data_IF_601344449300
#
_entry.id   IF_601344449300
#
_cell.length_a   1.000
_cell.length_b   1.000
_cell.length_c   1.000
_cell.angle_alpha   90.00
_cell.angle_beta   90.00
_cell.angle_gamma   90.00
#
_symmetry.space_group_name_H-M   'P 1'
#
loop_
_entity.id
_entity.type
_entity.pdbx_description
1 polymer ?
#
# COMPACT_ATOMS: atom_id res chain seq x y z
N UNK A 1 -76.21 -18.07 -33.88
CA UNK A 1 -76.80 -19.15 -34.32
C UNK A 1 -77.88 -19.42 -33.56
N UNK A 2 -78.93 -19.42 -33.68
CA UNK A 2 -80.48 -19.73 -32.84
C UNK A 2 -80.63 -20.52 -34.12
N UNK A 3 -80.47 -22.05 -33.23
CA UNK A 3 -81.05 -23.55 -34.50
C UNK A 3 -80.88 -24.59 -34.51
N UNK A 4 -78.94 -24.18 -34.40
CA UNK A 4 -78.04 -25.13 -34.00
C UNK A 4 -78.00 -25.87 -32.68
N UNK A 5 -78.04 -27.21 -32.55
CA UNK A 5 -78.05 -28.34 -31.47
C UNK A 5 -76.92 -28.36 -31.43
N UNK A 6 -76.57 -27.89 -29.24
CA UNK A 6 -75.46 -28.36 -28.63
C UNK A 6 -74.02 -28.91 -28.97
N UNK A 7 -74.49 -30.13 -29.09
CA UNK A 7 -73.39 -30.93 -30.21
C UNK A 7 -73.28 -30.04 -31.04
N UNK A 8 -73.82 -29.51 -32.17
CA UNK A 8 -72.80 -29.06 -33.37
C UNK A 8 -72.25 -27.49 -32.99
N UNK A 9 -72.94 -27.10 -31.80
CA UNK A 9 -71.78 -25.65 -31.10
C UNK A 9 -70.37 -26.14 -30.80
N UNK A 10 -70.15 -27.37 -29.96
CA UNK A 10 -69.02 -27.78 -29.40
C UNK A 10 -68.51 -28.57 -30.00
N UNK A 11 -68.94 -28.65 -31.45
CA UNK A 11 -68.12 -29.48 -32.27
C UNK A 11 -67.03 -28.27 -33.06
N UNK A 12 -68.19 -27.34 -33.58
CA UNK A 12 -67.73 -26.08 -33.83
C UNK A 12 -66.36 -25.08 -33.43
N UNK A 13 -66.63 -25.34 -31.85
CA UNK A 13 -65.44 -24.67 -30.70
C UNK A 13 -64.55 -25.74 -30.99
N UNK A 14 -64.44 -26.71 -30.64
CA UNK A 14 -63.62 -28.11 -30.63
C UNK A 14 -62.74 -27.99 -32.00
N UNK A 15 -62.92 -28.01 -32.66
CA UNK A 15 -62.61 -27.32 -33.72
C UNK A 15 -61.47 -26.08 -34.04
N UNK A 16 -62.26 -24.82 -33.65
CA UNK A 16 -61.46 -23.80 -33.93
C UNK A 16 -60.74 -23.75 -32.91
N UNK A 17 -60.44 -24.51 -32.15
CA UNK A 17 -59.35 -24.48 -30.73
C UNK A 17 -57.91 -24.95 -31.42
N UNK A 18 -58.71 -26.42 -32.03
CA UNK A 18 -57.36 -27.40 -32.71
C UNK A 18 -56.82 -26.34 -33.65
N UNK A 19 -57.71 -25.51 -34.54
CA UNK A 19 -57.03 -24.61 -36.09
C UNK A 19 -56.01 -23.68 -34.73
N UNK A 20 -56.51 -23.24 -33.98
CA UNK A 20 -55.69 -21.91 -33.18
C UNK A 20 -54.69 -22.59 -32.78
N UNK A 21 -54.89 -23.79 -32.12
CA UNK A 21 -53.55 -24.64 -31.49
C UNK A 21 -51.91 -25.08 -32.97
N UNK A 22 -52.91 -25.47 -34.10
CA UNK A 22 -51.66 -25.38 -35.28
C UNK A 22 -51.08 -24.53 -36.10
N UNK A 23 -52.26 -23.24 -35.90
CA UNK A 23 -51.79 -22.07 -36.21
C UNK A 23 -50.83 -21.54 -35.38
N UNK A 24 -50.66 -21.50 -33.96
CA UNK A 24 -49.69 -20.84 -32.81
C UNK A 24 -48.41 -22.03 -33.02
N UNK A 25 -48.61 -23.46 -33.17
CA UNK A 25 -47.50 -24.09 -33.77
C UNK A 25 -46.54 -23.82 -34.33
N UNK A 26 -47.31 -23.68 -35.69
CA UNK A 26 -46.09 -23.36 -37.01
C UNK A 26 -46.06 -22.10 -37.23
N UNK A 27 -46.60 -20.92 -36.43
CA UNK A 27 -45.72 -19.90 -36.03
C UNK A 27 -44.60 -19.76 -34.97
N UNK A 28 -44.72 -20.81 -34.14
CA UNK A 28 -43.65 -20.93 -32.90
C UNK A 28 -42.50 -21.54 -33.59
N UNK A 29 -42.73 -22.31 -35.19
CA UNK A 29 -41.71 -23.27 -35.02
C UNK A 29 -40.54 -22.06 -35.89
N UNK A 30 -41.50 -21.44 -36.95
CA UNK A 30 -40.96 -20.22 -37.84
C UNK A 30 -39.79 -19.74 -36.77
N UNK A 31 -40.38 -18.60 -35.74
CA UNK A 31 -40.26 -17.74 -34.97
C UNK A 31 -38.54 -18.81 -34.84
N UNK A 32 -38.71 -20.09 -34.18
CA UNK A 32 -37.49 -20.83 -33.95
C UNK A 32 -36.35 -21.02 -34.75
N UNK A 33 -36.94 -21.04 -36.18
CA UNK A 33 -36.33 -21.24 -37.36
C UNK A 33 -35.50 -19.74 -37.74
N UNK A 34 -36.22 -18.33 -37.78
CA UNK A 34 -35.14 -17.60 -37.29
C UNK A 34 -34.31 -16.93 -36.24
N UNK A 35 -34.75 -17.75 -35.09
CA UNK A 35 -34.25 -17.40 -33.73
C UNK A 35 -32.52 -18.05 -34.64
N UNK A 36 -32.76 -19.07 -35.04
CA UNK A 36 -31.67 -20.55 -35.12
C UNK A 36 -30.54 -20.00 -36.14
N UNK A 37 -31.46 -19.38 -37.06
CA UNK A 37 -30.17 -18.69 -38.25
C UNK A 37 -30.02 -17.66 -37.70
N UNK A 38 -30.69 -16.53 -37.04
CA UNK A 38 -29.72 -15.43 -36.36
C UNK A 38 -28.49 -16.00 -35.73
N UNK A 39 -28.87 -16.86 -34.56
CA UNK A 39 -28.02 -17.52 -33.70
C UNK A 39 -26.73 -17.66 -34.33
N UNK A 40 -26.63 -18.57 -35.67
CA UNK A 40 -26.53 -18.97 -36.16
C UNK A 40 -25.20 -18.41 -36.78
N UNK A 41 -25.52 -17.17 -37.57
CA UNK A 41 -25.06 -16.29 -37.87
C UNK A 41 -24.20 -15.01 -37.39
N UNK A 42 -25.15 -15.13 -35.94
CA UNK A 42 -24.19 -14.10 -35.16
C UNK A 42 -23.13 -14.92 -34.48
N UNK A 43 -23.16 -16.30 -34.02
CA UNK A 43 -21.74 -16.97 -33.76
C UNK A 43 -20.98 -17.32 -35.23
N UNK A 44 -21.00 -17.34 -36.24
CA UNK A 44 -20.22 -17.21 -37.15
C UNK A 44 -19.35 -15.78 -37.25
N UNK A 45 -20.14 -14.61 -37.65
CA UNK A 45 -19.27 -13.15 -37.13
C UNK A 45 -18.53 -13.05 -36.26
N UNK A 46 -18.75 -13.57 -34.67
CA UNK A 46 -18.14 -13.40 -33.49
C UNK A 46 -17.19 -14.78 -33.74
N UNK A 47 -16.89 -15.43 -34.62
CA UNK A 47 -15.99 -17.04 -34.71
C UNK A 47 -15.03 -15.90 -35.85
N UNK A 48 -14.93 -15.07 -36.73
CA UNK A 48 -14.55 -14.41 -38.01
C UNK A 48 -13.92 -13.84 -37.00
N UNK A 49 -14.78 -12.18 -36.01
CA UNK A 49 -14.10 -11.19 -35.36
C UNK A 49 -12.87 -12.28 -34.44
N UNK A 50 -13.27 -13.05 -33.87
CA UNK A 50 -11.79 -13.37 -33.13
C UNK A 50 -10.74 -13.90 -33.84
N UNK A 51 -11.45 -14.70 -34.87
CA UNK A 51 -9.86 -15.42 -35.71
C UNK A 51 -9.08 -13.96 -35.93
N UNK A 52 -9.95 -12.79 -36.57
CA UNK A 52 -9.33 -11.48 -36.95
C UNK A 52 -8.31 -11.07 -36.12
N UNK A 53 -9.10 -11.23 -34.92
CA UNK A 53 -8.58 -10.51 -33.06
C UNK A 53 -7.11 -11.75 -32.81
N UNK A 54 -7.09 -12.77 -33.31
CA UNK A 54 -5.89 -13.69 -32.80
C UNK A 54 -4.73 -13.17 -33.96
N UNK A 55 -4.89 -12.90 -35.27
CA UNK A 55 -4.21 -12.85 -36.05
C UNK A 55 -3.30 -11.46 -36.09
N UNK A 56 -4.16 -10.26 -35.51
CA UNK A 56 -3.59 -8.84 -35.13
C UNK A 56 -2.38 -9.14 -33.88
N UNK A 57 -3.16 -9.64 -32.89
CA UNK A 57 -2.21 -9.85 -31.78
C UNK A 57 -1.10 -10.59 -32.13
N UNK A 58 -1.71 -11.73 -32.66
CA UNK A 58 0.08 -12.89 -33.65
C UNK A 58 0.96 -11.26 -34.16
N UNK A 59 0.11 -10.53 -35.05
CA UNK A 59 1.04 -9.83 -35.68
C UNK A 59 1.68 -8.41 -34.64
N UNK A 60 0.92 -8.17 -33.80
CA UNK A 60 1.83 -6.91 -32.47
C UNK A 60 2.88 -7.71 -32.13
N UNK A 61 2.30 -9.49 -31.68
CA UNK A 61 3.12 -9.81 -30.81
C UNK A 61 4.96 -9.69 -31.59
N UNK A 62 4.57 -10.10 -33.01
CA UNK A 62 5.71 -10.25 -33.69
C UNK A 62 6.27 -9.16 -33.64
N UNK A 63 5.66 -8.57 -34.36
CA UNK A 63 6.57 -6.67 -33.89
C UNK A 63 6.71 -5.92 -32.89
N UNK A 64 6.64 -6.48 -31.50
CA UNK A 64 7.35 -6.89 -29.95
C UNK A 64 8.18 -7.20 -30.12
N UNK A 65 7.81 -8.21 -30.65
CA UNK A 65 9.42 -9.60 -30.43
C UNK A 65 10.61 -8.89 -31.42
N UNK A 66 10.52 -8.69 -32.42
CA UNK A 66 11.12 -8.21 -33.57
C UNK A 66 11.83 -6.29 -32.87
N UNK A 67 11.08 -5.38 -31.93
CA UNK A 67 11.34 -4.39 -31.21
C UNK A 67 12.33 -4.76 -29.88
N UNK A 68 12.06 -5.87 -29.54
CA UNK A 68 12.19 -6.27 -28.38
C UNK A 68 14.08 -7.01 -28.31
N UNK A 69 13.97 -7.77 -29.41
CA UNK A 69 15.01 -8.68 -29.85
C UNK A 69 16.22 -7.37 -30.52
N UNK A 70 15.67 -6.21 -31.12
CA UNK A 70 16.48 -5.08 -31.66
C UNK A 70 17.07 -4.23 -30.56
N UNK A 71 16.45 -4.02 -29.28
CA UNK A 71 16.70 -3.71 -28.09
C UNK A 71 17.30 -4.20 -27.26
N UNK A 72 17.48 -5.76 -27.66
CA UNK A 72 18.15 -6.49 -26.75
C UNK A 72 19.79 -6.50 -27.34
N UNK A 73 19.59 -6.31 -28.71
CA UNK A 73 21.28 -6.16 -29.39
C UNK A 73 21.98 -4.79 -29.04
N UNK A 74 20.80 -4.06 -29.26
CA UNK A 74 21.40 -2.55 -28.99
C UNK A 74 21.99 -2.46 -27.36
N UNK A 75 21.30 -3.36 -26.72
CA UNK A 75 21.81 -3.19 -25.29
C UNK A 75 22.83 -4.17 -24.41
N UNK A 76 23.16 -5.04 -25.67
CA UNK A 76 24.21 -6.17 -25.75
C UNK A 76 25.54 -5.37 -26.58
N UNK A 77 25.34 -4.65 -27.62
CA UNK A 77 26.77 -3.65 -27.84
C UNK A 77 26.70 -2.79 -27.09
N UNK A 78 25.67 -1.85 -25.88
CA UNK A 78 26.26 -1.17 -24.80
C UNK A 78 26.73 -1.75 -23.80
N UNK A 79 26.91 -3.17 -23.80
CA UNK A 79 27.26 -4.00 -22.38
C UNK A 79 28.38 -4.25 -22.86
N UNK A 80 29.00 -4.50 -24.23
CA UNK A 80 30.02 -4.54 -24.76
C UNK A 80 30.62 -3.26 -24.73
N UNK A 81 30.24 -2.33 -24.89
CA UNK A 81 31.00 -1.37 -24.94
C UNK A 81 31.10 -0.60 -23.75
N UNK A 82 30.32 -1.03 -22.80
CA UNK A 82 30.54 -0.93 -21.28
C UNK A 82 31.43 -1.44 -20.50
N UNK A 83 31.40 -2.99 -20.78
CA UNK A 83 33.28 -4.05 -20.46
C UNK A 83 34.15 -3.42 -21.25
N UNK A 84 34.53 -3.03 -22.01
CA UNK A 84 35.15 -2.36 -22.78
C UNK A 84 35.66 -1.18 -22.16
N UNK A 85 34.93 -0.21 -21.56
CA UNK A 85 35.10 0.78 -20.48
C UNK A 85 35.49 0.49 -18.94
N UNK A 86 34.80 -0.87 -18.46
CA UNK A 86 35.25 -1.17 -17.76
C UNK A 86 36.36 -2.06 -16.97
N UNK A 87 37.50 -1.89 -17.85
CA UNK A 87 38.80 -1.69 -17.66
C UNK A 87 39.07 -0.45 -16.62
N UNK A 88 37.84 0.51 -17.07
CA UNK A 88 38.60 2.38 -15.98
C UNK A 88 37.67 1.75 -14.60
N UNK A 89 37.83 1.87 -13.85
CA UNK A 89 37.61 1.68 -12.37
C UNK A 89 36.99 3.42 -12.47
N UNK A 90 35.16 3.77 -11.85
CA UNK A 90 34.61 4.58 -10.97
C UNK A 90 34.28 5.27 -12.88
N UNK A 91 33.17 5.40 -12.73
CA UNK A 91 32.54 6.85 -13.14
C UNK A 91 30.73 6.16 -13.36
N UNK A 92 30.03 5.99 -12.71
CA UNK A 92 28.57 5.99 -12.39
C UNK A 92 27.87 7.36 -13.51
N UNK A 93 26.95 7.18 -13.79
CA UNK A 93 26.11 7.94 -14.93
C UNK A 93 26.47 9.23 -14.10
N UNK A 94 26.68 10.33 -14.48
CA UNK A 94 26.73 11.84 -14.09
C UNK A 94 25.28 12.42 -13.34
N UNK A 95 24.36 11.78 -14.06
CA UNK A 95 22.58 11.83 -13.28
C UNK A 95 22.76 11.49 -11.83
N UNK A 96 23.37 10.46 -11.24
CA UNK A 96 23.55 8.82 -10.46
C UNK A 96 24.13 9.68 -9.37
N UNK A 97 25.34 10.29 -10.42
CA UNK A 97 26.72 10.91 -9.25
C UNK A 97 25.67 12.21 -8.36
N UNK A 98 25.33 13.20 -9.49
CA UNK A 98 24.77 14.24 -8.67
C UNK A 98 23.35 13.96 -7.82
N UNK A 99 23.05 12.57 -7.99
CA UNK A 99 21.49 12.50 -6.99
C UNK A 99 22.06 11.65 -5.62
N UNK A 100 23.44 11.25 -5.89
CA UNK A 100 24.29 10.94 -4.88
C UNK A 100 24.70 11.70 -3.68
N UNK A 101 25.32 12.82 -4.46
CA UNK A 101 25.99 13.69 -3.72
C UNK A 101 25.16 14.54 -2.77
N UNK A 102 23.82 14.86 -3.58
CA UNK A 102 22.62 15.72 -2.61
C UNK A 102 22.09 14.65 -1.52
N UNK A 103 22.05 13.01 -1.36
CA UNK A 103 21.42 12.87 -0.73
C UNK A 103 22.38 11.79 0.60
N UNK A 104 23.53 12.26 -0.16
CA UNK A 104 24.85 12.02 1.03
C UNK A 104 24.89 9.91 1.79
N UNK A 105 24.52 9.35 -0.01
CA UNK A 105 24.39 8.15 -0.03
C UNK A 105 25.70 7.59 -0.25
N UNK A 106 26.11 6.60 -0.20
CA UNK A 106 26.85 5.56 -0.45
C UNK A 106 27.27 5.25 -2.19
N UNK A 107 28.79 5.18 -2.77
CA UNK A 107 29.00 4.87 -4.11
C UNK A 107 27.56 3.96 -4.31
N UNK A 108 27.61 2.45 -3.72
CA UNK A 108 27.11 1.23 -3.77
C UNK A 108 26.26 1.24 -3.12
N UNK A 109 25.36 2.43 -2.77
CA UNK A 109 23.84 2.04 -2.32
C UNK A 109 23.30 1.98 -3.60
N UNK A 110 21.84 1.44 -3.32
CA UNK A 110 20.88 0.77 -4.27
C UNK A 110 20.24 2.76 -5.19
N UNK A 111 20.40 2.89 -6.36
CA UNK A 111 20.51 4.06 -6.55
C UNK A 111 18.71 4.61 -6.57
N UNK A 112 17.64 3.84 -6.36
CA UNK A 112 16.65 3.89 -6.50
C UNK A 112 16.24 4.56 -4.93
N UNK A 113 16.52 3.49 -4.12
CA UNK A 113 16.99 3.91 -2.32
C UNK A 113 17.34 5.15 -2.33
N UNK A 114 18.66 5.77 -2.83
CA UNK A 114 19.25 6.77 -2.69
C UNK A 114 18.53 7.95 -3.48
N UNK A 115 17.57 7.70 -4.35
CA UNK A 115 16.68 8.75 -5.06
C UNK A 115 15.54 9.14 -4.57
N UNK A 116 14.77 8.33 -3.74
CA UNK A 116 13.99 7.98 -2.41
C UNK A 116 14.56 8.67 -1.50
N UNK A 117 15.53 8.77 -0.83
CA UNK A 117 15.73 9.16 0.26
C UNK A 117 16.04 10.50 -0.22
N UNK A 118 16.34 11.08 -0.90
CA UNK A 118 16.30 12.62 -1.50
C UNK A 118 15.41 13.49 -1.44
N UNK A 119 14.64 12.60 -1.87
CA UNK A 119 13.06 13.01 -2.30
C UNK A 119 12.12 13.23 -0.75
N UNK A 120 12.38 11.99 -0.03
CA UNK A 120 11.75 12.16 1.01
C UNK A 120 12.69 13.64 2.50
N UNK A 121 13.91 13.54 1.65
CA UNK A 121 14.41 14.85 2.75
C UNK A 121 13.98 15.93 2.44
N UNK A 122 13.34 16.46 1.33
CA UNK A 122 12.53 17.63 0.56
C UNK A 122 11.42 17.69 1.23
N UNK A 123 10.59 16.44 1.62
CA UNK A 123 9.12 15.87 2.22
C UNK A 123 8.70 16.35 3.40
N UNK A 124 7.54 17.25 3.52
CA UNK A 124 7.29 17.53 5.20
C UNK A 124 5.64 17.30 5.06
N UNK A 125 5.19 16.67 6.09
CA UNK A 125 3.86 15.91 6.05
C UNK A 125 3.25 17.27 7.46
N UNK A 126 2.01 17.59 6.49
CA UNK A 126 1.09 18.30 7.39
C UNK A 126 -0.15 17.41 7.92
N UNK A 127 -0.49 17.99 9.42
CA UNK A 127 -1.73 17.21 9.86
C UNK A 127 -2.61 18.14 9.84
N UNK A 128 -3.84 17.91 9.42
CA UNK A 128 -5.01 19.19 9.00
C UNK A 128 -6.29 19.24 10.29
N UNK A 129 -6.74 19.87 10.79
CA UNK A 129 -7.90 19.75 11.55
C UNK A 129 -9.11 19.20 10.15
N UNK A 130 -10.22 18.63 10.44
CA UNK A 130 -10.98 17.62 10.02
C UNK A 130 -11.98 19.10 9.00
N UNK A 131 -12.41 19.72 9.90
CA UNK A 131 -12.58 21.01 9.31
C UNK A 131 -12.10 21.86 8.52
N UNK A 132 -11.22 21.50 8.04
CA UNK A 132 -10.17 22.59 7.25
C UNK A 132 -10.75 22.54 5.88
N UNK A 133 -10.81 23.30 5.40
CA UNK A 133 -11.05 23.43 3.99
C UNK A 133 -9.94 23.21 2.65
N UNK A 134 -8.55 23.12 3.08
CA UNK A 134 -7.84 22.72 2.25
C UNK A 134 -7.87 21.15 2.11
N UNK A 135 -8.59 20.44 2.70
CA UNK A 135 -9.00 18.89 2.60
C UNK A 135 -9.55 18.67 0.94
N UNK A 136 -10.59 19.75 0.87
CA UNK A 136 -11.68 19.37 -0.61
C UNK A 136 -10.65 20.30 -1.48
N UNK A 137 -9.62 20.61 -1.34
CA UNK A 137 -8.75 21.56 -2.50
C UNK A 137 -8.16 20.40 -3.25
N UNK A 138 -8.15 20.61 -4.80
CA UNK A 138 -7.35 19.88 -5.11
C UNK A 138 -5.83 20.24 -5.37
N UNK A 139 -4.90 19.03 -5.74
CA UNK A 139 -3.79 19.20 -5.46
C UNK A 139 -2.86 20.40 -6.26
N UNK A 140 -3.02 21.23 -7.47
CA UNK A 140 -2.89 22.17 -8.22
C UNK A 140 -2.98 23.64 -7.21
N UNK A 141 -4.61 23.52 -6.77
CA UNK A 141 -4.48 24.81 -5.80
C UNK A 141 -4.18 24.93 -4.62
N UNK A 142 -3.23 23.25 -4.24
CA UNK A 142 -2.62 23.75 -2.62
C UNK A 142 -1.11 23.99 -2.93
N UNK A 143 -0.31 23.85 -4.04
CA UNK A 143 0.57 23.81 -4.45
C UNK A 143 0.74 25.88 -4.65
N UNK A 144 0.02 26.30 -5.12
CA UNK A 144 -0.62 27.56 -5.48
C UNK A 144 -0.44 28.17 -3.93
N UNK A 145 -1.51 28.16 -3.53
CA UNK A 145 -1.88 28.36 -1.62
C UNK A 145 -0.41 28.58 -0.88
N UNK A 146 0.08 26.97 -0.95
CA UNK A 146 1.39 27.20 -0.36
C UNK A 146 2.39 27.91 -0.57
N UNK A 147 2.89 27.60 -1.79
CA UNK A 147 4.00 28.61 -2.36
C UNK A 147 3.48 30.47 -1.82
N UNK A 148 1.93 30.85 -2.19
CA UNK A 148 1.95 31.95 -1.30
C UNK A 148 2.33 32.41 -0.14
N UNK A 149 1.66 31.20 1.01
CA UNK A 149 2.17 31.52 2.14
C UNK A 149 3.65 31.81 2.59
N UNK A 150 4.23 30.66 2.40
CA UNK A 150 5.62 30.32 1.41
C UNK A 150 6.17 32.35 1.36
N UNK A 151 5.64 32.60 0.63
CA UNK A 151 6.23 33.92 -0.06
C UNK A 151 6.10 35.21 1.11
N UNK A 152 4.88 35.08 1.94
CA UNK A 152 4.58 35.72 2.97
C UNK A 152 5.35 35.17 4.11
N UNK A 153 5.85 33.95 4.29
CA UNK A 153 6.31 33.72 5.45
C UNK A 153 7.71 33.65 6.04
N UNK A 154 8.70 33.36 4.63
CA UNK A 154 9.72 33.63 4.68
C UNK A 154 10.56 34.43 3.51
N UNK A 155 10.99 35.31 3.93
CA UNK A 155 12.40 36.44 2.95
C UNK A 155 13.18 35.26 1.71
N UNK A 156 13.63 34.13 2.56
CA UNK A 156 13.97 33.25 1.37
C UNK A 156 13.30 32.35 0.26
N UNK A 157 11.77 32.89 -0.24
CA UNK A 157 11.44 32.34 -1.45
C UNK A 157 11.27 31.26 -1.16
N UNK A 158 11.02 29.95 -0.32
CA UNK A 158 11.35 28.96 -0.66
C UNK A 158 10.38 28.15 -1.90
N UNK A 159 10.95 27.40 -2.64
CA UNK A 159 9.54 26.68 -3.59
C UNK A 159 8.74 25.68 -3.14
N UNK A 160 8.15 25.56 -3.70
CA UNK A 160 7.17 24.36 -3.22
C UNK A 160 6.75 23.50 -4.94
N UNK A 161 7.61 22.53 -4.75
CA UNK A 161 7.53 21.57 -5.73
C UNK A 161 5.92 21.19 -6.19
N UNK A 162 5.66 20.32 -5.19
CA UNK A 162 4.40 19.01 -5.14
C UNK A 162 3.41 19.52 -3.82
N UNK A 163 2.38 19.06 -3.88
CA UNK A 163 1.75 19.07 -2.34
C UNK A 163 0.52 17.52 -2.94
N UNK A 164 0.50 16.70 -2.29
CA UNK A 164 -0.37 15.93 -2.01
C UNK A 164 -0.97 15.39 -1.11
N UNK A 165 -2.40 15.86 -1.80
CA UNK A 165 -3.50 14.83 0.01
C UNK A 165 -3.13 13.81 -0.09
N UNK A 166 -2.85 13.08 0.76
CA UNK A 166 -3.53 11.32 1.37
C UNK A 166 -4.77 10.85 1.94
N UNK A 167 -5.09 10.12 1.55
CA UNK A 167 -6.24 9.20 2.35
C UNK A 167 -6.57 9.25 3.92
N UNK A 168 -5.78 9.65 4.48
CA UNK A 168 -5.86 9.68 5.79
C UNK A 168 -6.50 11.34 5.86
N UNK A 169 -6.45 12.21 4.92
CA UNK A 169 -6.38 13.65 5.39
C UNK A 169 -5.32 14.91 5.40
N UNK A 170 -4.47 14.05 5.34
CA UNK A 170 -2.38 14.63 5.85
C UNK A 170 -2.60 15.25 4.16
N UNK A 171 -1.63 16.20 4.28
CA UNK A 171 -0.93 17.02 2.97
C UNK A 171 0.68 16.73 3.27
N UNK A 172 1.20 15.93 2.19
CA UNK A 172 2.50 15.64 2.05
C UNK A 172 2.94 16.56 0.98
N UNK A 173 4.08 17.86 1.06
CA UNK A 173 4.50 19.00 0.44
C UNK A 173 5.69 18.19 0.35
N UNK A 174 5.84 18.68 -1.13
CA UNK A 174 7.75 18.14 -1.33
C UNK A 174 8.01 19.57 -1.71
N UNK A 175 9.48 20.41 -0.92
CA UNK A 175 9.93 21.73 -1.30
C UNK A 175 11.13 21.43 -2.79
N UNK A 176 11.00 22.27 -3.48
CA UNK A 176 12.55 22.08 -4.45
C UNK A 176 13.95 21.96 -4.29
N UNK A 177 14.22 22.53 -2.81
CA UNK A 177 15.57 22.58 -2.21
C UNK A 177 15.20 22.28 -0.55
N UNK A 178 16.28 21.41 -0.10
CA UNK A 178 16.98 20.91 0.96
C UNK A 178 16.59 21.69 1.80
N UNK A 179 17.09 23.28 1.42
CA UNK A 179 17.21 24.01 3.29
C UNK A 179 15.56 24.72 3.20
N UNK A 180 14.22 24.38 2.18
CA UNK A 180 13.22 24.80 2.03
C UNK A 180 12.22 24.13 3.53
N UNK A 181 12.73 22.63 3.15
CA UNK A 181 12.69 21.68 4.17
C UNK A 181 13.12 21.88 5.53
N UNK A 182 14.31 21.66 5.35
CA UNK A 182 14.88 22.37 6.58
C UNK A 182 14.59 23.75 7.70
N UNK A 183 13.71 24.45 6.84
CA UNK A 183 13.29 25.58 7.33
C UNK A 183 11.98 25.25 7.97
N UNK A 184 10.94 24.47 6.99
CA UNK A 184 10.24 24.28 7.71
C UNK A 184 9.85 22.93 8.81
N UNK A 185 10.90 22.67 9.19
CA UNK A 185 11.20 21.65 10.04
C UNK A 185 11.12 22.71 11.81
N UNK A 186 11.66 23.36 11.53
CA UNK A 186 11.91 24.68 12.95
C UNK A 186 10.72 24.60 13.68
N UNK A 187 10.28 24.61 14.55
CA UNK A 187 9.01 24.89 15.12
C UNK A 187 8.64 26.27 14.97
N UNK A 188 9.21 27.57 14.98
CA UNK A 188 8.60 29.01 15.06
C UNK A 188 8.51 29.28 13.46
N UNK A 189 9.32 28.42 12.29
CA UNK A 189 9.34 28.28 11.22
C UNK A 189 7.70 27.79 10.55
N UNK A 190 7.43 26.69 10.61
CA UNK A 190 6.58 26.13 11.05
C UNK A 190 5.31 26.88 11.27
N UNK A 191 4.95 26.98 12.53
CA UNK A 191 3.77 28.05 13.10
C UNK A 191 3.99 29.37 12.50
N UNK A 192 5.02 29.81 11.48
CA UNK A 192 4.78 31.19 11.20
C UNK A 192 4.01 30.96 9.29
N UNK A 193 4.70 29.66 9.00
CA UNK A 193 3.67 29.53 7.90
C UNK A 193 2.41 28.72 7.97
N UNK A 194 1.82 28.17 8.72
CA UNK A 194 1.03 27.59 9.30
C UNK A 194 -0.11 28.93 9.37
N UNK A 195 0.44 30.21 10.18
CA UNK A 195 -0.42 31.25 10.10
C UNK A 195 -0.73 32.06 8.85
N UNK A 196 0.05 32.12 8.21
CA UNK A 196 0.03 32.83 6.74
C UNK A 196 -1.18 31.81 5.91
N UNK A 197 -0.85 30.25 5.94
CA UNK A 197 -1.88 29.13 5.06
C UNK A 197 -3.49 29.46 6.11
N UNK A 198 -3.50 30.52 7.35
CA UNK A 198 -4.44 30.26 7.71
C UNK A 198 -5.32 28.98 8.95
N UNK A 199 -3.82 27.88 8.81
CA UNK A 199 -4.46 26.52 9.35
C UNK A 199 -3.82 27.00 10.69
N UNK A 200 -4.38 27.72 11.89
CA UNK A 200 -3.32 27.64 13.34
C UNK A 200 -3.46 26.19 13.95
N UNK A 201 -4.25 25.34 13.86
CA UNK A 201 -4.60 24.19 14.81
C UNK A 201 -3.85 22.93 13.55
N UNK A 202 -3.46 23.36 12.57
CA UNK A 202 -2.98 22.23 11.36
C UNK A 202 -0.93 22.11 12.47
N UNK A 203 -0.39 20.84 12.11
CA UNK A 203 0.73 20.65 12.73
C UNK A 203 1.38 19.90 11.52
N UNK A 204 2.85 20.45 11.58
CA UNK A 204 4.18 19.19 11.10
C UNK A 204 3.92 17.80 11.37
N UNK A 205 3.89 16.87 11.46
CA UNK A 205 4.32 15.56 11.17
C UNK A 205 5.62 15.27 11.23
N UNK A 206 6.59 15.33 12.15
CA UNK A 206 8.37 14.42 12.37
C UNK A 206 7.62 12.96 11.56
N UNK A 207 9.18 12.67 11.00
CA UNK A 207 9.17 11.78 10.52
C UNK A 207 9.32 10.08 11.79
N UNK A 208 9.15 9.46 11.73
CA UNK A 208 8.95 8.61 13.09
C UNK A 208 9.77 7.45 12.66
N UNK A 209 10.05 6.76 13.13
CA UNK A 209 11.48 5.53 13.14
C UNK A 209 11.11 4.38 14.38
N UNK A 210 10.14 3.57 13.61
CA UNK A 210 10.16 2.31 14.48
C UNK A 210 10.88 1.31 14.31
N UNK A 211 11.09 0.78 16.12
CA UNK A 211 12.28 -0.24 16.12
C UNK A 211 11.23 -1.30 17.07
N UNK A 212 11.54 -2.28 16.90
CA UNK A 212 11.32 -3.44 17.75
C UNK A 212 12.44 -3.97 18.89
N UNK A 213 11.55 -3.88 19.65
CA UNK A 213 12.55 -4.44 21.07
C UNK A 213 12.06 -5.60 21.75
N UNK A 214 13.24 -6.83 21.59
CA UNK A 214 12.77 -8.09 21.94
C UNK A 214 12.59 -8.39 23.08
N UNK A 215 11.86 -9.68 24.17
CA UNK A 215 12.20 -10.10 25.19
C UNK A 215 12.01 -9.02 26.31
N UNK A 216 11.07 -8.00 26.47
CA UNK A 216 11.15 -6.81 27.12
C UNK A 216 10.47 -7.23 28.36
N UNK A 217 11.10 -7.22 29.89
CA UNK A 217 10.05 -7.52 31.18
C UNK A 217 9.01 -7.00 31.50
N UNK A 218 7.95 -7.49 31.67
CA UNK A 218 6.33 -6.75 31.80
C UNK A 218 6.67 -6.44 32.84
N UNK A 219 7.23 -6.07 33.85
CA UNK A 219 7.35 -4.74 34.28
C UNK A 219 7.88 -3.20 34.21
N UNK A 220 7.68 -3.15 32.86
CA UNK A 220 7.80 -2.14 32.38
C UNK A 220 6.65 -1.56 31.91
N UNK A 221 6.33 -0.15 33.01
CA UNK A 221 5.22 0.67 32.31
C UNK A 221 5.01 1.56 31.18
N UNK A 222 4.71 1.32 29.58
CA UNK A 222 5.03 2.09 28.69
C UNK A 222 4.14 3.34 28.92
N UNK A 223 3.40 3.77 29.82
CA UNK A 223 2.82 4.65 30.33
C UNK A 223 3.45 5.81 31.29
N UNK A 224 4.36 5.39 32.02
CA UNK A 224 5.22 5.59 33.10
C UNK A 224 6.08 6.65 32.18
N UNK A 225 6.04 8.03 33.14
CA UNK A 225 7.04 9.00 32.64
C UNK A 225 8.40 8.80 33.45
N UNK A 226 8.50 7.54 33.97
CA UNK A 226 9.96 7.76 35.05
C UNK A 226 10.35 6.39 34.06
N UNK A 227 10.02 5.86 34.17
CA UNK A 227 10.30 4.37 33.03
C UNK A 227 10.68 4.94 31.82
N UNK A 228 10.66 5.81 31.11
CA UNK A 228 10.82 6.19 30.00
C UNK A 228 11.78 6.66 30.24
N UNK A 229 11.92 7.83 31.08
CA UNK A 229 13.14 8.71 32.15
C UNK A 229 14.41 7.48 31.96
N UNK A 230 14.27 6.34 32.84
CA UNK A 230 15.01 5.69 32.90
C UNK A 230 15.73 5.25 31.78
N UNK A 231 14.73 4.67 30.92
CA UNK A 231 15.29 4.22 29.66
C UNK A 231 16.42 5.21 29.07
N UNK A 232 15.76 6.35 28.85
CA UNK A 232 16.54 7.56 27.82
C UNK A 232 18.22 7.65 28.47
N UNK A 233 17.92 7.78 29.79
CA UNK A 233 18.96 8.05 30.63
C UNK A 233 20.10 6.60 30.27
N UNK A 234 19.51 6.10 30.79
CA UNK A 234 20.40 4.38 30.50
C UNK A 234 21.22 4.16 29.23
N UNK A 235 20.68 4.73 28.32
CA UNK A 235 20.64 4.93 27.09
C UNK A 235 21.91 6.07 26.27
N UNK A 236 21.05 6.93 26.44
CA UNK A 236 21.93 8.14 26.55
C UNK A 236 21.02 8.90 25.34
N UNK A 237 19.78 8.57 25.45
CA UNK A 237 18.73 9.07 24.36
C UNK A 237 18.71 10.36 25.13
N UNK A 238 18.91 11.52 23.52
CA UNK A 238 18.39 12.95 23.76
C UNK A 238 17.04 13.24 24.26
N UNK A 239 16.59 14.37 25.11
CA UNK A 239 15.30 14.34 25.65
C UNK A 239 14.37 14.77 24.19
N UNK A 240 13.29 14.12 23.86
CA UNK A 240 12.44 14.33 22.70
C UNK A 240 12.71 13.57 22.00
N UNK A 241 13.82 12.89 21.74
CA UNK A 241 13.99 11.78 20.52
C UNK A 241 12.98 10.61 20.30
N UNK A 242 12.77 9.77 22.10
CA UNK A 242 12.51 8.67 22.08
C UNK A 242 10.62 9.74 22.29
N UNK A 243 9.89 8.98 21.34
CA UNK A 243 8.55 9.48 21.22
C UNK A 243 7.21 9.20 21.75
N UNK A 244 7.37 7.70 21.30
CA UNK A 244 6.43 6.62 21.73
C UNK A 244 7.21 5.11 22.23
N UNK A 245 6.47 4.35 22.93
CA UNK A 245 6.63 2.86 23.73
C UNK A 245 5.24 2.58 23.78
N UNK A 246 5.21 1.19 23.02
CA UNK A 246 3.58 0.80 23.37
C UNK A 246 4.21 -1.18 22.87
N UNK A 247 3.30 -1.58 23.94
CA UNK A 247 3.28 -2.98 24.09
C UNK A 247 3.14 -3.53 22.30
N UNK A 248 3.14 -4.63 21.68
CA UNK A 248 3.14 -5.41 20.27
C UNK A 248 1.94 -6.24 20.86
N UNK A 249 1.80 -7.07 21.88
CA UNK A 249 0.53 -7.85 22.42
C UNK A 249 -0.05 -7.30 23.02
N UNK A 250 -1.31 -6.92 23.37
CA UNK A 250 -1.83 -6.57 24.39
C UNK A 250 -2.26 -7.71 25.79
N UNK A 251 -2.65 -6.33 26.66
CA UNK A 251 -2.63 -7.48 27.73
C UNK A 251 -3.70 -8.76 27.70
N UNK A 252 -4.91 -8.43 27.31
CA UNK A 252 -6.13 -9.81 27.20
C UNK A 252 -5.12 -11.07 26.64
N UNK A 253 -4.50 -10.97 25.71
CA UNK A 253 -3.52 -12.20 24.80
C UNK A 253 -2.79 -12.47 25.43
N UNK A 254 -1.79 -11.82 26.36
CA UNK A 254 -1.06 -12.87 27.30
C UNK A 254 -1.24 -14.02 27.78
N UNK A 255 -0.75 -14.60 28.03
CA UNK A 255 -0.67 -15.75 28.81
C UNK A 255 -0.09 -15.73 30.55
N UNK A 256 -0.63 -16.10 31.28
CA UNK A 256 -0.88 -15.76 32.76
C UNK A 256 0.74 -15.47 33.11
N UNK A 257 1.57 -16.96 32.98
CA UNK A 257 2.75 -17.14 33.07
C UNK A 257 3.73 -16.26 32.33
N UNK A 258 3.28 -15.60 30.95
CA UNK A 258 4.01 -14.78 30.70
C UNK A 258 4.82 -13.73 31.14
N UNK A 259 6.02 -13.81 31.42
CA UNK A 259 6.83 -12.80 32.02
C UNK A 259 7.82 -11.73 30.87
N UNK A 260 8.06 -12.01 29.46
CA UNK A 260 8.15 -11.15 28.57
C UNK A 260 7.16 -11.11 27.70
N UNK A 261 7.37 -9.94 26.87
CA UNK A 261 6.62 -9.25 25.56
C UNK A 261 7.78 -8.58 24.62
N UNK A 262 6.75 -8.22 23.63
CA UNK A 262 7.44 -7.49 22.56
C UNK A 262 7.40 -5.74 22.75
N UNK A 263 8.00 -4.74 22.43
CA UNK A 263 7.14 -3.46 22.19
C UNK A 263 7.66 -2.87 21.36
N UNK A 264 7.07 -2.24 20.35
CA UNK A 264 7.61 -0.85 19.22
C UNK A 264 8.04 0.59 19.85
N UNK A 265 9.68 0.92 19.66
CA UNK A 265 10.09 1.80 20.34
C UNK A 265 9.64 3.20 18.89
N UNK A 266 9.35 4.25 19.27
CA UNK A 266 9.47 5.11 18.43
C UNK A 266 9.96 6.23 18.75
N UNK A 267 11.18 6.31 17.62
CA UNK A 267 12.33 7.90 17.55
C UNK A 267 11.44 8.66 16.62
N UNK A 268 12.51 10.21 16.87
CA UNK A 268 11.87 10.95 16.11
C UNK A 268 13.22 10.86 15.11
N UNK A 269 14.35 10.39 15.29
CA UNK A 269 15.67 10.80 14.31
C UNK A 269 15.63 9.16 13.76
N UNK A 270 16.58 9.23 12.60
CA UNK A 270 17.24 7.44 12.07
C UNK A 270 18.71 7.53 12.54
N UNK A 271 19.14 8.14 13.32
CA UNK A 271 21.12 7.84 13.82
C UNK A 271 20.92 7.40 15.17
N UNK A 272 19.80 7.89 16.39
CA UNK A 272 19.56 7.28 17.26
C UNK A 272 18.50 5.49 17.07
N UNK A 273 17.97 5.63 16.46
CA UNK A 273 17.16 4.36 16.21
C UNK A 273 18.13 3.20 15.55
N UNK A 274 19.19 3.64 14.58
CA UNK A 274 19.85 2.42 13.86
C UNK A 274 20.86 2.32 15.06
N UNK A 275 21.58 3.20 15.87
CA UNK A 275 22.41 3.24 17.14
C UNK A 275 21.85 1.99 17.71
N UNK A 276 20.77 2.77 18.13
CA UNK A 276 19.75 1.43 18.77
C UNK A 276 19.56 -0.33 18.21
N UNK A 277 19.21 -0.23 16.70
CA UNK A 277 19.67 -1.59 16.20
C UNK A 277 20.87 -1.80 16.79
N UNK A 278 21.76 -1.47 16.18
CA UNK A 278 22.93 -1.50 16.37
C UNK A 278 23.77 -2.40 17.89
N UNK A 279 23.61 -1.47 18.91
CA UNK A 279 24.20 -1.61 20.31
C UNK A 279 22.65 -2.18 20.94
N UNK A 280 21.58 -2.57 20.54
CA UNK A 280 20.58 -2.74 21.68
C UNK A 280 20.13 -1.98 22.35
N UNK A 281 19.51 -1.95 23.46
CA UNK A 281 18.75 -0.90 24.63
C UNK A 281 19.05 -1.78 25.85
N UNK A 282 19.28 -0.53 27.03
CA UNK A 282 18.65 -1.27 28.33
C UNK A 282 17.81 -0.91 28.79
N UNK A 283 16.89 -2.33 28.96
CA UNK A 283 15.54 -1.24 29.44
C UNK A 283 15.33 -2.53 30.53
N UNK A 284 14.57 -2.12 31.90
CA UNK A 284 14.70 -2.55 33.07
C UNK A 284 15.66 -3.27 33.67
N UNK A 285 17.11 -2.67 33.68
CA UNK A 285 18.23 -3.31 33.76
C UNK A 285 18.91 -4.48 32.46
N UNK A 286 17.96 -4.80 32.01
CA UNK A 286 17.77 -5.86 31.05
C UNK A 286 18.86 -5.50 29.62
N UNK A 287 19.47 -5.51 29.19
CA UNK A 287 19.98 -5.58 27.80
C UNK A 287 19.11 -6.48 26.48
N UNK A 288 18.37 -5.61 25.81
CA UNK A 288 17.26 -5.88 24.92
C UNK A 288 17.82 -6.23 23.16
N UNK A 289 18.06 -7.05 22.56
CA UNK A 289 18.27 -6.63 21.32
C UNK A 289 16.75 -5.99 19.87
N UNK A 290 17.38 -5.06 19.42
CA UNK A 290 16.76 -4.36 18.90
C UNK A 290 16.23 -4.85 17.19
N UNK A 291 15.66 -4.57 16.29
CA UNK A 291 15.34 -4.62 15.29
C UNK A 291 14.66 -3.49 14.37
N UNK A 292 14.80 -3.33 13.69
CA UNK A 292 14.02 -2.39 13.04
C UNK A 292 12.53 -2.79 12.54
N UNK A 293 11.37 -1.83 12.84
CA UNK A 293 10.06 -2.36 11.93
C UNK A 293 9.54 -2.84 10.87
N UNK A 294 9.69 -3.57 10.35
CA UNK A 294 9.49 -3.40 9.05
C UNK A 294 8.14 -3.10 8.91
N UNK A 295 7.85 -2.54 7.78
CA UNK A 295 6.33 -2.37 7.41
C UNK A 295 5.73 -4.23 6.75
N UNK A 296 4.86 -4.57 7.08
CA UNK A 296 4.08 -5.47 6.25
C UNK A 296 2.84 -4.89 5.38
N UNK A 297 2.14 -6.02 4.36
CA UNK A 297 1.53 -5.31 3.67
C UNK A 297 -0.08 -5.29 4.35
N UNK A 298 -0.88 -4.53 4.06
CA UNK A 298 -2.31 -4.58 4.86
C UNK A 298 -3.06 -5.15 4.67
N UNK A 299 -4.10 -6.16 5.08
CA UNK A 299 -4.52 -7.31 5.19
C UNK A 299 -6.16 -6.80 5.91
N UNK A 300 -6.93 -6.59 4.93
CA UNK A 300 -8.41 -6.38 5.92
C UNK A 300 -8.82 -7.15 7.17
N UNK A 301 -8.99 -7.15 8.25
CA UNK A 301 -9.22 -8.08 9.50
C UNK A 301 -10.48 -8.71 9.63
N UNK A 302 -11.60 -7.83 7.73
CA UNK A 302 -13.09 -8.47 7.97
C UNK A 302 -13.03 -9.46 6.95
N UNK A 303 -12.50 -9.28 5.35
CA UNK A 303 -12.24 -9.84 4.69
C UNK A 303 -10.93 -11.04 4.57
N UNK A 304 -9.75 -10.71 4.75
CA UNK A 304 -8.77 -10.91 4.97
C UNK A 304 -8.15 -10.84 3.21
N UNK A 305 -8.59 -10.11 2.71
CA UNK A 305 -7.89 -9.44 1.43
C UNK A 305 -6.91 -8.54 1.38
N UNK A 306 -6.38 -8.20 0.69
CA UNK A 306 -5.27 -7.46 0.78
C UNK A 306 -5.45 -5.46 0.51
N UNK A 307 -4.49 -4.98 0.96
CA UNK A 307 -4.45 -3.27 0.19
C UNK A 307 -5.59 -2.74 0.96
N UNK A 308 -6.33 -2.70 1.68
CA UNK A 308 -7.37 -1.78 2.46
C UNK A 308 -7.50 -2.13 4.21
N UNK A 309 -7.91 -1.16 4.64
CA UNK A 309 -8.52 -1.50 6.14
C UNK A 309 -9.97 -2.25 6.32
N UNK A 310 -10.39 -2.79 7.29
CA UNK A 310 -12.00 -2.90 7.78
C UNK A 310 -12.69 -2.25 7.82
N UNK A 311 -12.23 -0.53 7.78
CA UNK A 311 -12.97 0.41 7.87
C UNK A 311 -13.02 1.01 6.16
N UNK A 312 -12.56 0.63 5.09
CA UNK A 312 -12.69 0.77 3.80
C UNK A 312 -13.14 -0.43 3.12
N UNK A 313 -13.57 -1.33 3.90
CA UNK A 313 -13.40 -2.76 3.27
C UNK A 313 -14.94 -2.31 2.61
N UNK A 314 -15.30 -2.73 1.39
CA UNK A 314 -16.92 -2.81 0.49
C UNK A 314 -17.63 -3.86 0.71
N UNK A 315 -16.81 -4.86 0.97
CA UNK A 315 -17.77 -5.99 1.50
C UNK A 315 -18.93 -5.74 2.71
N UNK A 316 -20.21 -6.49 2.39
CA UNK A 316 -21.20 -5.95 3.10
C UNK A 316 -20.87 -6.39 4.60
N UNK A 317 -21.81 -5.56 5.71
CA UNK A 317 -21.38 -5.61 7.02
C UNK A 317 -21.82 -6.56 7.77
N UNK A 318 -22.44 -7.51 7.55
CA UNK A 318 -22.63 -8.61 8.12
C UNK A 318 -21.72 -9.78 7.53
N UNK A 319 -20.81 -9.59 6.39
CA UNK A 319 -20.07 -10.82 5.89
C UNK A 319 -18.03 -10.51 6.89
N UNK A 320 -18.11 -11.28 7.63
CA UNK A 320 -16.83 -11.32 8.59
C UNK A 320 -16.31 -12.47 7.98
N UNK A 321 -15.19 -12.87 7.44
CA UNK A 321 -14.06 -13.62 7.29
C UNK A 321 -13.48 -14.45 8.71
N UNK A 322 -13.42 -15.28 9.03
CA UNK A 322 -12.47 -15.25 10.20
C UNK A 322 -10.82 -15.78 9.64
N UNK A 323 -9.81 -15.11 9.91
CA UNK A 323 -8.47 -15.42 9.79
C UNK A 323 -7.91 -16.44 10.29
N UNK A 324 -8.59 -17.65 10.96
CA UNK A 324 -8.02 -18.63 11.50
C UNK A 324 -8.30 -20.03 10.75
N UNK A 325 -9.67 -19.76 11.20
CA UNK A 325 -10.70 -20.95 10.10
C UNK A 325 -11.45 -20.77 8.65
N UNK A 326 -11.29 -19.45 8.29
CA UNK A 326 -11.75 -19.00 6.97
C UNK A 326 -13.17 -19.16 6.82
N UNK A 327 -14.35 -19.67 7.94
CA UNK A 327 -15.54 -19.35 7.87
C UNK A 327 -15.98 -17.66 7.79
N UNK A 328 -17.50 -17.63 7.43
CA UNK A 328 -17.82 -16.57 6.85
C UNK A 328 -18.84 -15.48 7.63
N UNK A 329 -18.42 -16.10 9.22
CA UNK A 329 -19.84 -15.76 10.42
C UNK A 329 -19.39 -14.92 11.60
N UNK A 330 -18.09 -14.95 11.85
CA UNK A 330 -17.61 -14.42 12.78
C UNK A 330 -16.10 -14.12 12.53
N UNK A 331 -15.71 -13.01 13.58
CA UNK A 331 -14.83 -12.58 13.88
C UNK A 331 -13.97 -13.36 14.23
N UNK A 332 -12.57 -13.24 13.86
CA UNK A 332 -11.12 -14.03 14.24
C UNK A 332 -11.09 -13.74 15.96
N UNK A 333 -11.48 -12.83 16.41
CA UNK A 333 -11.59 -12.67 18.10
C UNK A 333 -12.61 -13.36 18.73
N UNK A 334 -13.55 -13.70 17.81
CA UNK A 334 -14.24 -14.26 18.23
C UNK A 334 -14.63 -16.19 18.14
N UNK A 335 -13.58 -16.74 16.76
CA UNK A 335 -13.37 -17.76 16.93
C UNK A 335 -13.27 -18.99 18.02
N UNK A 336 -13.99 -20.12 17.79
CA UNK A 336 -13.93 -21.13 18.70
C UNK A 336 -13.89 -22.46 17.89
N UNK A 337 -13.01 -22.22 17.05
CA UNK A 337 -13.00 -23.71 15.86
C UNK A 337 -11.57 -24.16 16.46
N UNK A 338 -11.31 -24.94 17.37
CA UNK A 338 -10.03 -25.23 17.63
C UNK A 338 -9.85 -26.20 16.79
N UNK A 339 -8.53 -26.25 16.45
CA UNK A 339 -7.56 -27.17 15.66
C UNK A 339 -8.10 -26.94 13.71
N UNK A 340 -8.39 -25.75 13.49
CA UNK A 340 -8.89 -25.58 12.00
C UNK A 340 -8.24 -24.39 12.22
N UNK A 341 -7.54 -24.61 10.63
CA UNK A 341 -6.93 -23.80 10.00
C UNK A 341 -7.14 -23.76 8.71
N UNK A 342 -7.16 -22.34 8.34
CA UNK A 342 -7.58 -21.97 6.57
C UNK A 342 -7.11 -20.47 6.34
N UNK A 343 -6.15 -20.46 5.33
CA UNK A 343 -5.72 -19.35 4.95
C UNK A 343 -7.31 -18.97 3.63
N UNK A 344 -7.41 -17.57 3.93
CA UNK A 344 -8.09 -17.27 2.66
C UNK A 344 -7.66 -16.59 1.30
N UNK A 345 -6.29 -16.14 1.48
CA UNK A 345 -5.06 -15.58 0.77
C UNK A 345 -5.36 -16.86 -0.63
N UNK A 346 -4.27 -17.53 0.09
CA UNK A 346 -3.90 -18.90 -0.66
C UNK A 346 -4.60 -20.16 -0.95
N UNK A 347 -6.11 -20.37 -0.21
CA UNK A 347 -7.11 -21.39 -0.10
C UNK A 347 -6.22 -22.37 0.05
N UNK A 348 -5.54 -22.63 1.58
CA UNK A 348 -4.94 -24.18 1.72
C UNK A 348 -5.82 -23.93 3.80
N UNK A 349 -5.99 -25.41 4.14
CA UNK A 349 -6.02 -25.40 5.38
C UNK A 349 -4.54 -25.94 6.09
N UNK A 350 -3.81 -25.65 5.89
CA UNK A 350 -2.25 -26.21 6.07
C UNK A 350 -1.97 -24.47 7.60
N UNK A 351 -2.28 -23.94 7.10
CA UNK A 351 -1.96 -22.73 8.16
C UNK A 351 -3.42 -21.52 7.80
N UNK A 352 -3.05 -20.71 8.97
CA UNK A 352 -4.18 -19.46 9.42
C UNK A 352 -3.52 -18.78 8.38
N UNK A 353 -4.95 -17.70 8.08
CA UNK A 353 -4.73 -16.68 6.90
C UNK A 353 -3.77 -15.37 7.58
N UNK A 354 -3.37 -15.21 8.74
CA UNK A 354 -2.30 -14.39 9.79
C UNK A 354 -0.76 -14.77 9.47
N UNK A 355 -0.73 -16.40 8.52
CA UNK A 355 0.25 -16.63 9.34
C UNK A 355 1.68 -15.97 7.82
N UNK A 356 2.72 -15.39 8.63
CA UNK A 356 3.96 -15.08 8.07
C UNK A 356 4.47 -15.60 6.94
N UNK A 357 4.46 -16.79 6.92
CA UNK A 357 4.81 -18.41 5.87
C UNK A 357 3.85 -18.42 4.74
N UNK A 358 2.62 -17.76 4.49
CA UNK A 358 2.04 -17.60 3.37
C UNK A 358 3.01 -17.49 2.21
N UNK A 359 2.59 -18.01 1.20
CA UNK A 359 3.23 -17.96 -0.31
C UNK A 359 2.65 -16.58 -0.41
N UNK A 360 1.26 -16.11 -0.99
CA UNK A 360 0.82 -15.14 -0.76
C UNK A 360 1.29 -13.91 -0.15
N UNK A 361 1.19 -14.37 1.35
CA UNK A 361 1.80 -12.88 1.87
C UNK A 361 3.34 -12.57 1.80
N UNK A 362 4.13 -13.55 1.74
CA UNK A 362 5.47 -13.57 0.82
C UNK A 362 5.56 -12.79 -0.20
N UNK A 363 4.74 -13.33 -1.47
CA UNK A 363 4.91 -12.36 -2.72
C UNK A 363 4.02 -10.76 -2.52
N UNK A 364 3.45 -10.68 -1.52
CA UNK A 364 3.00 -9.49 -1.19
C UNK A 364 3.82 -7.96 -0.30
N UNK A 365 5.06 -8.96 0.54
CA UNK A 365 5.81 -8.63 0.77
C UNK A 365 7.25 -7.99 0.01
N UNK A 366 7.51 -9.03 -1.16
CA UNK A 366 8.36 -8.84 -2.06
C UNK A 366 7.91 -7.33 -3.22
N UNK A 367 6.25 -7.60 -3.25
CA UNK A 367 5.52 -6.32 -4.09
C UNK A 367 6.05 -4.87 -3.18
N UNK A 368 5.60 -5.15 -1.85
CA UNK A 368 6.44 -4.02 -0.76
C UNK A 368 7.92 -3.45 -1.10
N UNK A 369 8.56 -4.06 -0.69
CA UNK A 369 10.05 -4.15 -1.03
C UNK A 369 10.67 -3.74 -2.07
N UNK A 370 10.03 -4.52 -3.67
CA UNK A 370 10.09 -3.34 -4.60
C UNK A 370 9.52 -2.25 -5.29
N UNK A 371 8.59 -1.83 -4.12
CA UNK A 371 7.91 -0.62 -3.93
C UNK A 371 8.44 0.65 -3.15
N UNK A 372 9.27 -0.04 -1.70
CA UNK A 372 9.67 1.19 -1.12
C UNK A 372 11.16 -0.29 -0.61
N UNK A 373 12.35 -0.34 -0.99
CA UNK A 373 13.43 -0.86 -0.91
C UNK A 373 14.11 -0.52 0.64
N UNK A 374 13.91 0.82 0.53
CA UNK A 374 14.41 0.87 1.94
C UNK A 374 13.62 0.20 3.03
N UNK A 375 12.32 -0.55 2.98
CA UNK A 375 11.88 -1.80 3.94
C UNK A 375 12.43 -2.66 4.14
N UNK A 376 13.22 -3.53 2.80
CA UNK A 376 13.91 -4.51 3.65
C UNK A 376 15.47 -4.49 4.32
N UNK A 377 15.80 -3.21 4.04
CA UNK A 377 17.20 -3.44 4.68
C UNK A 377 17.24 -3.24 5.91
N UNK A 378 17.63 -3.86 6.91
CA UNK A 378 17.92 -4.07 8.09
C UNK A 378 18.17 -2.18 8.84
N UNK A 379 18.90 -1.50 8.23
CA UNK A 379 18.97 -0.17 9.00
C UNK A 379 17.78 1.12 8.04
N UNK A 380 17.60 2.16 8.58
CA UNK A 380 17.19 3.68 8.71
C UNK A 380 17.95 4.04 7.34
N UNK A 381 18.09 4.55 6.10
CA UNK A 381 18.85 4.97 5.56
C UNK A 381 19.20 6.36 5.84
N UNK A 382 20.30 6.92 6.59
CA UNK A 382 21.07 7.82 6.84
C UNK A 382 22.10 8.61 6.49
N UNK A 383 22.70 9.43 7.48
CA UNK A 383 24.00 9.76 6.57
C UNK A 383 25.47 8.86 7.29
N UNK A 384 25.36 7.97 7.66
CA UNK A 384 26.30 6.96 7.77
C UNK A 384 26.05 5.85 6.69
N UNK A 385 27.28 5.44 5.96
CA UNK A 385 27.33 5.02 4.80
C UNK A 385 26.74 3.35 5.34
N UNK A 386 27.18 2.71 6.10
CA UNK A 386 26.94 1.26 6.81
C UNK A 386 25.38 1.39 6.91
N UNK A 387 24.21 2.05 6.96
CA UNK A 387 23.20 2.54 7.22
C UNK A 387 21.83 2.32 5.74
N UNK A 388 22.86 1.97 4.43
CA UNK A 388 22.23 1.88 3.44
C UNK A 388 22.31 0.42 3.07
#
# INVERSE_FOLDING_TARGET
MPGMGRQAINTVRAVAYLLQEIELEEVAEKIRDIANTQFNEMANDLREFTEGLKEKVVEELEKGMTALEKKTGELVGAVEKAAQQAGSIGNAPYRDALTRAVSGAPLDANPRLAAKKSIRQRQSLIDLPKESSLRDCANSILVGKFSEAMGKATVQEHKVRSAIKLQNGGILVEMVMDEGAVWLASKANAEAFLRELGELEASFKTRSYNVIAYYVPLNLDTNSEKDKREIKEANRIQVGVLTKIRWIKPPMRRRTDQCFAHIIITFSDAETANRAIVNGLSICHKRVSIAKCRKEPIRCLKCQGWDHVASECMITKEVNVCGTCGARDHWTSKCNQQGVTWCTSCKSDDHTSWDRRCPTFLRKIDELNARDPANDIPFFPARESWTW
#
